data_IF_232110411105
#
_entry.id   IF_232110411105
#
_cell.length_a   1.000
_cell.length_b   1.000
_cell.length_c   1.000
_cell.angle_alpha   90.00
_cell.angle_beta   90.00
_cell.angle_gamma   90.00
#
_symmetry.space_group_name_H-M   'P 1'
#
loop_
_entity.id
_entity.type
_entity.pdbx_description
1 polymer ?
#
# COMPACT_ATOMS: atom_id res chain seq x y z
N UNK A 1 9.57 11.60 31.62
CA UNK A 1 8.89 10.56 30.82
C UNK A 1 8.77 10.93 29.26
N UNK A 2 9.35 11.21 28.13
CA UNK A 2 8.90 11.59 26.69
C UNK A 2 7.59 11.07 26.78
N UNK A 3 6.51 11.65 25.96
CA UNK A 3 5.43 11.19 25.95
C UNK A 3 6.01 11.10 24.26
N UNK A 4 6.19 9.89 23.63
CA UNK A 4 6.41 9.56 22.00
C UNK A 4 4.80 9.91 21.19
N UNK A 5 4.67 10.99 21.05
CA UNK A 5 3.84 11.95 20.02
C UNK A 5 3.53 10.27 18.95
N UNK A 6 2.48 9.99 19.06
CA UNK A 6 2.19 9.04 17.98
C UNK A 6 1.82 10.18 16.67
N UNK A 7 2.69 9.39 15.25
CA UNK A 7 2.10 9.93 14.19
C UNK A 7 1.07 9.75 14.23
N UNK A 8 0.37 11.16 12.71
CA UNK A 8 -0.89 10.76 12.68
C UNK A 8 -1.18 9.70 11.52
N UNK A 9 -2.60 9.64 11.81
CA UNK A 9 -2.82 8.10 11.09
C UNK A 9 -2.81 8.34 9.47
N UNK A 10 -2.34 7.27 8.92
CA UNK A 10 -2.29 7.48 7.16
C UNK A 10 -3.94 7.55 6.73
N UNK A 11 -3.86 8.48 5.77
CA UNK A 11 -5.09 8.77 5.10
C UNK A 11 -5.07 7.63 3.67
N UNK A 12 -6.11 7.45 3.16
CA UNK A 12 -6.25 7.29 1.43
C UNK A 12 -5.33 7.59 0.32
N UNK A 13 -5.11 9.08 0.46
CA UNK A 13 -4.60 9.64 -0.80
C UNK A 13 -3.20 9.58 -0.18
N UNK A 14 -2.17 9.69 1.43
CA UNK A 14 -1.03 9.05 1.39
C UNK A 14 -1.08 7.67 1.10
N UNK A 15 -1.44 6.91 0.96
CA UNK A 15 -1.12 5.56 0.50
C UNK A 15 -1.45 5.63 -1.19
N UNK A 16 -2.49 6.43 -1.73
CA UNK A 16 -2.45 6.61 -2.97
C UNK A 16 -1.10 7.05 -3.73
N UNK A 17 -0.68 8.05 -3.03
CA UNK A 17 0.44 8.82 -3.30
C UNK A 17 1.81 7.99 -3.14
N UNK A 18 1.87 7.31 -1.85
CA UNK A 18 2.64 5.96 -2.12
C UNK A 18 3.23 5.48 -2.53
N UNK A 19 1.93 4.49 -3.25
CA UNK A 19 2.05 3.36 -4.27
C UNK A 19 2.23 4.06 -5.85
N UNK A 20 1.93 5.40 -6.10
CA UNK A 20 2.18 6.19 -7.12
C UNK A 20 3.78 6.45 -7.02
N UNK A 21 4.22 7.19 -6.13
CA UNK A 21 5.65 7.29 -6.06
C UNK A 21 6.76 5.68 -6.31
N UNK A 22 5.72 4.50 -5.31
CA UNK A 22 6.73 3.39 -5.64
C UNK A 22 7.17 2.46 -6.92
N UNK A 23 5.49 2.60 -7.61
CA UNK A 23 5.92 2.71 -8.97
C UNK A 23 6.67 3.21 -9.86
N UNK A 24 6.78 4.84 -9.72
CA UNK A 24 7.21 5.36 -10.78
C UNK A 24 9.00 4.70 -10.38
N UNK A 25 9.59 4.99 -9.06
CA UNK A 25 10.96 5.12 -8.89
C UNK A 25 11.22 3.03 -9.21
N UNK A 26 10.12 2.48 -9.05
CA UNK A 26 10.58 0.97 -9.68
C UNK A 26 10.49 0.55 -11.05
N UNK A 27 9.76 1.31 -11.87
CA UNK A 27 9.83 1.47 -13.49
C UNK A 27 10.92 2.26 -14.06
N UNK A 28 11.28 3.26 -13.24
CA UNK A 28 12.62 4.07 -13.93
C UNK A 28 13.73 2.83 -13.84
N UNK A 29 13.57 3.06 -15.45
CA UNK A 29 14.84 2.17 -16.11
C UNK A 29 16.38 2.63 -15.81
N UNK A 30 16.36 4.08 -15.53
CA UNK A 30 17.45 4.82 -14.48
C UNK A 30 18.53 4.26 -13.61
N UNK A 31 17.68 2.83 -13.10
CA UNK A 31 18.73 2.10 -12.45
C UNK A 31 19.51 0.93 -13.33
N UNK A 32 20.17 2.13 -13.97
CA UNK A 32 21.81 1.35 -14.16
C UNK A 32 22.44 1.82 -12.65
N UNK A 33 22.89 0.32 -12.60
CA UNK A 33 23.97 -0.39 -11.48
C UNK A 33 24.65 1.09 -10.96
N UNK A 34 24.40 0.92 -9.13
CA UNK A 34 25.31 1.37 -8.62
C UNK A 34 23.91 2.55 -7.37
N UNK A 35 23.42 2.08 -6.81
CA UNK A 35 22.72 2.42 -5.64
C UNK A 35 21.95 1.90 -4.79
N UNK A 36 22.71 1.57 -3.74
CA UNK A 36 22.42 0.96 -2.56
C UNK A 36 21.13 0.94 -2.01
N UNK A 37 20.77 0.28 -1.28
CA UNK A 37 18.88 0.07 -1.01
C UNK A 37 18.85 1.41 -0.45
N UNK A 38 19.55 2.04 -0.19
CA UNK A 38 19.20 3.37 1.08
C UNK A 38 18.78 4.33 -0.10
N UNK A 39 19.26 4.48 -1.65
CA UNK A 39 18.92 5.44 -2.41
C UNK A 39 17.37 5.04 -2.78
N UNK A 40 17.01 3.65 -2.86
CA UNK A 40 15.87 3.25 -3.51
C UNK A 40 14.46 3.76 -2.33
N UNK A 41 14.63 3.51 -1.21
CA UNK A 41 13.40 4.48 -0.15
C UNK A 41 13.86 5.94 -0.08
N UNK A 42 14.75 6.50 -0.51
CA UNK A 42 14.96 8.03 -0.18
C UNK A 42 14.09 8.43 -1.51
N UNK A 43 14.64 8.11 -2.61
CA UNK A 43 14.14 8.40 -4.24
C UNK A 43 12.40 8.41 -4.24
N UNK A 44 11.84 7.07 -3.40
CA UNK A 44 10.54 6.85 -3.30
C UNK A 44 9.94 7.85 -2.25
N UNK A 45 10.57 8.16 -1.40
CA UNK A 45 10.62 9.03 0.00
C UNK A 45 10.30 10.09 -0.67
N UNK A 46 11.40 10.80 -1.27
CA UNK A 46 11.06 12.33 -1.95
C UNK A 46 10.02 12.55 -2.88
N UNK A 47 9.99 11.44 -3.81
CA UNK A 47 8.39 11.85 -4.53
C UNK A 47 7.28 11.44 -3.46
N UNK A 48 7.47 11.19 -2.72
CA UNK A 48 6.04 10.61 -1.89
C UNK A 48 6.15 12.00 -1.31
N UNK A 49 7.11 12.87 -0.78
CA UNK A 49 6.92 14.06 -0.12
C UNK A 49 6.53 15.30 -1.04
N UNK A 50 6.64 15.18 -2.58
CA UNK A 50 6.28 16.19 -3.20
C UNK A 50 5.09 16.01 -3.45
N UNK A 51 4.64 14.73 -3.79
CA UNK A 51 2.90 14.61 -4.24
C UNK A 51 2.38 14.87 -2.67
N UNK A 52 2.93 14.36 -1.42
CA UNK A 52 1.65 14.65 -0.16
C UNK A 52 1.28 16.17 -0.05
N UNK A 53 2.91 16.82 -0.54
CA UNK A 53 2.62 18.51 0.28
C UNK A 53 2.74 19.11 1.54
N UNK A 54 1.93 17.98 2.41
CA UNK A 54 0.98 18.57 3.58
C UNK A 54 1.19 18.10 4.80
N UNK A 55 1.89 16.70 4.23
CA UNK A 55 2.34 15.85 5.33
C UNK A 55 3.51 15.29 5.85
N UNK A 56 4.25 15.51 6.82
CA UNK A 56 5.73 15.08 7.14
C UNK A 56 5.74 13.42 7.38
N UNK A 57 6.11 12.80 6.69
CA UNK A 57 6.67 11.81 7.16
C UNK A 57 8.36 11.31 7.28
N UNK A 58 8.45 10.60 7.78
CA UNK A 58 9.84 9.76 7.71
C UNK A 58 10.12 8.78 6.51
N UNK A 59 11.31 8.51 6.16
CA UNK A 59 11.39 7.33 5.37
C UNK A 59 11.26 6.03 5.73
N UNK A 60 11.46 6.02 7.35
CA UNK A 60 11.12 4.75 7.58
C UNK A 60 9.61 4.17 7.96
N UNK A 61 8.70 5.32 8.10
CA UNK A 61 7.44 5.32 8.12
C UNK A 61 6.81 5.30 6.99
N UNK A 62 7.47 5.76 5.42
CA UNK A 62 6.90 5.26 4.21
C UNK A 62 7.29 4.04 3.64
N UNK A 63 8.13 3.40 4.01
CA UNK A 63 8.92 2.41 3.94
C UNK A 63 7.85 0.80 4.73
N UNK A 64 8.03 1.59 6.16
CA UNK A 64 6.94 0.37 7.14
C UNK A 64 5.10 0.38 6.04
N UNK A 65 4.91 1.38 6.06
CA UNK A 65 3.69 1.54 5.30
C UNK A 65 3.54 0.80 4.16
N UNK A 66 4.99 1.17 3.28
CA UNK A 66 4.51 0.44 2.23
C UNK A 66 4.61 -1.06 2.23
N UNK A 67 5.48 -1.91 2.92
CA UNK A 67 5.21 -3.06 3.51
C UNK A 67 4.09 -3.72 4.39
N UNK A 68 3.11 -3.16 5.14
CA UNK A 68 1.99 -3.49 5.17
C UNK A 68 1.06 -3.26 4.03
N UNK A 69 0.99 -2.19 3.15
CA UNK A 69 0.32 -2.20 1.99
C UNK A 69 0.37 -3.49 0.94
N UNK A 70 1.87 -4.06 0.89
CA UNK A 70 2.48 -4.62 0.01
C UNK A 70 1.74 -6.57 0.58
N UNK A 71 2.05 -6.24 1.96
CA UNK A 71 1.11 -7.74 2.86
C UNK A 71 -0.13 -8.19 2.39
N UNK A 72 -1.00 -6.99 2.32
CA UNK A 72 -2.10 -6.87 1.77
C UNK A 72 -2.64 -7.06 0.62
N UNK A 73 -1.98 -6.90 -0.40
CA UNK A 73 -1.85 -7.08 -1.61
C UNK A 73 -1.35 -8.71 -1.78
N UNK A 74 -0.19 -9.02 -1.35
CA UNK A 74 0.39 -10.55 -1.45
C UNK A 74 -1.21 -11.50 -1.05
N UNK A 75 -1.36 -11.11 0.12
CA UNK A 75 -2.79 -11.72 0.82
C UNK A 75 -3.85 -11.87 0.00
N UNK A 76 -4.27 -10.76 -0.62
CA UNK A 76 -5.31 -10.87 -1.53
C UNK A 76 -5.42 -11.86 -2.67
N UNK A 77 -3.66 -11.54 -3.56
CA UNK A 77 -3.14 -12.03 -4.31
C UNK A 77 -3.63 -13.79 -4.66
N UNK A 78 -3.08 -14.42 -3.33
CA UNK A 78 -2.90 -15.37 -2.49
C UNK A 78 -4.85 -15.89 -2.11
N UNK A 79 -5.82 -15.18 -2.13
CA UNK A 79 -7.11 -15.51 -1.94
C UNK A 79 -7.31 -15.32 -2.95
N UNK A 80 -7.02 -14.75 -4.36
CA UNK A 80 -7.92 -14.81 -5.43
C UNK A 80 -7.15 -16.06 -5.99
N UNK A 81 -5.87 -16.72 -5.82
CA UNK A 81 -5.55 -18.00 -6.37
C UNK A 81 -6.50 -18.85 -5.61
N UNK A 82 -6.72 -18.85 -4.98
CA UNK A 82 -7.65 -20.22 -4.25
C UNK A 82 -9.01 -20.24 -4.61
N UNK A 83 -9.69 -18.74 -4.80
CA UNK A 83 -10.85 -18.78 -5.47
C UNK A 83 -10.99 -19.28 -6.69
N UNK A 84 -9.82 -18.61 -7.84
CA UNK A 84 -9.66 -19.62 -9.39
C UNK A 84 -9.26 -20.61 -9.00
N UNK A 85 -8.34 -21.31 -8.30
CA UNK A 85 -8.20 -22.84 -7.93
C UNK A 85 -9.40 -23.62 -7.96
N UNK A 86 -10.65 -23.11 -7.36
CA UNK A 86 -11.73 -23.74 -6.76
C UNK A 86 -12.90 -22.92 -7.41
N UNK A 87 -13.03 -22.92 -8.51
CA UNK A 87 -14.10 -21.95 -9.47
C UNK A 87 -14.42 -23.64 -10.17
N UNK A 88 -15.44 -23.85 -10.25
CA UNK A 88 -16.70 -24.51 -10.76
C UNK A 88 -16.87 -23.60 -11.87
N UNK A 89 -17.26 -24.85 -13.14
CA UNK A 89 -17.87 -24.25 -14.42
C UNK A 89 -18.84 -23.65 -13.93
N UNK A 90 -19.34 -22.37 -14.69
CA UNK A 90 -20.30 -21.04 -14.21
C UNK A 90 -20.17 -20.38 -13.31
N UNK A 91 -18.89 -20.97 -12.64
CA UNK A 91 -18.55 -19.35 -11.70
C UNK A 91 -17.70 -17.88 -12.76
N UNK A 92 -18.54 -16.62 -12.51
CA UNK A 92 -17.85 -15.07 -12.94
C UNK A 92 -16.88 -14.78 -11.60
N UNK A 93 -16.16 -14.25 -12.87
CA UNK A 93 -15.03 -13.05 -11.93
C UNK A 93 -15.88 -12.40 -10.57
N UNK A 94 -17.08 -12.21 -10.20
CA UNK A 94 -17.88 -11.48 -9.01
C UNK A 94 -17.89 -12.38 -8.24
N UNK A 95 -17.94 -13.82 -8.56
CA UNK A 95 -18.18 -14.86 -7.77
C UNK A 95 -16.78 -15.24 -6.69
N UNK A 96 -16.00 -15.01 -7.81
CA UNK A 96 -14.57 -15.07 -7.57
C UNK A 96 -13.82 -14.40 -6.78
N UNK A 97 -14.20 -13.05 -6.75
CA UNK A 97 -13.39 -11.84 -5.86
C UNK A 97 -14.69 -12.19 -4.26
N UNK A 98 -16.35 -12.13 -4.52
CA UNK A 98 -16.91 -12.27 -3.26
C UNK A 98 -16.61 -13.53 -2.73
N UNK A 99 -16.03 -14.46 -3.14
CA UNK A 99 -15.72 -15.40 -1.93
C UNK A 99 -13.92 -15.24 -1.58
N UNK A 100 -13.02 -14.65 -2.17
CA UNK A 100 -12.20 -14.21 -1.52
C UNK A 100 -12.39 -13.12 -0.06
N UNK A 101 -11.94 -14.47 1.29
CA UNK A 101 -12.11 -13.58 2.81
C UNK A 101 -11.78 -12.31 2.72
N UNK A 102 -10.67 -11.44 1.59
CA UNK A 102 -10.35 -10.30 2.03
C UNK A 102 -10.94 -9.03 0.87
N UNK A 103 -11.77 -8.30 2.03
CA UNK A 103 -12.26 -7.03 1.31
C UNK A 103 -11.28 -6.32 1.52
N UNK A 104 -10.89 -5.98 0.42
CA UNK A 104 -9.79 -4.81 0.77
C UNK A 104 -10.75 -3.49 1.03
N UNK A 105 -10.27 -2.97 2.18
CA UNK A 105 -11.17 -2.21 2.59
C UNK A 105 -11.69 -1.26 2.20
N UNK A 106 -13.47 -1.72 1.91
CA UNK A 106 -13.53 0.19 1.45
C UNK A 106 -14.16 1.13 2.82
N UNK A 107 -13.22 1.41 3.13
CA UNK A 107 -13.46 3.02 3.82
C UNK A 107 -14.29 2.43 5.20
N UNK A 108 -13.65 2.61 6.41
CA UNK A 108 -13.94 2.49 7.87
C UNK A 108 -14.94 4.01 7.63
N UNK A 109 -16.29 4.18 7.28
CA UNK A 109 -17.18 5.19 7.77
C UNK A 109 -17.48 4.69 9.27
N UNK A 110 -16.89 5.94 9.67
CA UNK A 110 -16.88 5.99 11.73
C UNK A 110 -18.61 6.11 11.56
N UNK A 111 -19.58 5.31 11.85
CA UNK A 111 -20.84 5.63 12.24
C UNK A 111 -20.76 6.67 12.87
N UNK A 112 -21.68 7.45 13.33
CA UNK A 112 -21.38 9.03 14.19
C UNK A 112 -21.94 8.09 15.47
N UNK A 113 -21.19 9.02 16.57
CA UNK A 113 -21.59 8.62 18.07
C UNK A 113 -22.32 9.89 18.07
N UNK A 114 -23.86 9.59 18.36
CA UNK A 114 -24.80 10.42 19.26
C UNK A 114 -24.24 10.37 20.87
#
# INVERSE_FOLDING_TARGET
>A
MSSQKRGSNWSYNEDVFLCNSWVSISEDGAVGINQAGDSFWSRVHMLFCQKANTVVRTREAVESRFKVINNQCSLWKGSLQKANATQRSGSNLIDVIYRSPLKICPHRRRSGQM
#
